data_IF_629660389932
#
_entry.id   IF_629660389932
#
_cell.length_a   1.000
_cell.length_b   1.000
_cell.length_c   1.000
_cell.angle_alpha   90.00
_cell.angle_beta   90.00
_cell.angle_gamma   90.00
#
_symmetry.space_group_name_H-M   'P 1'
#
loop_
_entity.id
_entity.type
_entity.pdbx_description
1 polymer ?
#
# COMPACT_ATOMS: atom_id res chain seq x y z
N UNK A 1 12.14 21.61 8.97
CA UNK A 1 12.29 21.18 7.60
C UNK A 1 11.37 20.50 6.98
N UNK A 2 10.69 21.36 5.63
CA UNK A 2 9.81 21.11 5.14
C UNK A 2 10.35 20.35 3.97
N UNK A 3 8.88 19.37 3.58
CA UNK A 3 8.73 18.28 2.75
C UNK A 3 7.85 18.50 1.84
N UNK A 4 7.93 17.99 0.59
CA UNK A 4 7.31 18.07 -0.57
C UNK A 4 7.47 17.35 -1.55
N UNK A 5 6.65 16.78 -2.28
CA UNK A 5 6.33 15.48 -3.36
C UNK A 5 6.56 16.31 -4.63
N UNK A 6 6.38 16.11 -5.45
CA UNK A 6 6.87 16.23 -6.72
C UNK A 6 6.42 15.56 -8.19
N UNK A 7 5.64 15.59 -8.85
CA UNK A 7 5.87 14.29 -10.27
C UNK A 7 7.06 14.58 -10.74
N UNK A 8 7.84 13.63 -11.53
CA UNK A 8 8.87 13.72 -12.21
C UNK A 8 8.90 14.30 -13.31
N UNK A 9 9.61 15.15 -13.67
CA UNK A 9 9.64 15.96 -14.96
C UNK A 9 8.62 16.95 -14.72
N UNK A 10 7.89 17.35 -13.61
CA UNK A 10 6.92 18.35 -13.58
C UNK A 10 7.48 19.92 -13.41
N UNK A 11 7.12 20.98 -13.40
CA UNK A 11 7.09 22.35 -13.51
C UNK A 11 7.54 22.09 -11.68
N UNK A 12 6.88 21.60 -10.75
CA UNK A 12 7.41 21.60 -9.13
C UNK A 12 8.47 20.68 -9.00
N UNK A 13 8.92 19.63 -9.77
CA UNK A 13 9.82 18.90 -9.64
C UNK A 13 11.15 19.68 -9.93
N UNK A 14 11.16 20.34 -11.16
CA UNK A 14 12.36 21.67 -11.44
C UNK A 14 12.50 22.65 -10.55
N UNK A 15 11.65 23.18 -9.88
CA UNK A 15 11.67 23.71 -8.57
C UNK A 15 11.77 23.82 -7.57
N UNK A 16 11.53 22.20 -7.25
CA UNK A 16 12.32 21.73 -6.42
C UNK A 16 14.00 21.72 -6.21
N UNK A 17 14.28 21.64 -7.39
CA UNK A 17 15.98 21.66 -8.28
C UNK A 17 16.59 22.96 -7.87
N UNK A 18 16.02 23.90 -8.07
CA UNK A 18 16.57 25.21 -7.73
C UNK A 18 16.32 25.50 -6.42
N UNK A 19 15.99 25.01 -5.81
CA UNK A 19 16.34 25.34 -3.97
C UNK A 19 17.48 24.38 -3.66
N UNK A 20 17.86 24.50 -2.38
CA UNK A 20 18.83 23.35 -1.76
C UNK A 20 18.14 22.60 -1.00
N UNK A 21 17.33 21.62 -2.25
CA UNK A 21 16.71 20.78 -1.14
C UNK A 21 17.11 19.34 -1.61
N UNK A 22 17.22 18.39 -0.83
CA UNK A 22 17.75 17.49 -0.86
C UNK A 22 16.63 16.06 -1.27
N UNK A 23 16.81 15.19 -2.33
CA UNK A 23 16.23 14.34 -2.34
C UNK A 23 16.23 13.35 -1.36
N UNK A 24 14.76 12.64 -0.80
CA UNK A 24 14.64 11.58 0.00
C UNK A 24 13.90 10.78 -0.92
N UNK A 25 13.39 9.80 -0.46
CA UNK A 25 12.43 8.93 -1.17
C UNK A 25 11.44 8.95 -2.27
N UNK A 26 11.57 8.40 -3.17
CA UNK A 26 10.57 8.39 -4.23
C UNK A 26 9.61 7.23 -4.24
N UNK A 27 8.28 7.90 -4.25
CA UNK A 27 7.11 6.94 -3.86
C UNK A 27 6.60 6.42 -5.59
N UNK A 28 6.69 5.46 -5.65
CA UNK A 28 6.57 5.08 -7.58
C UNK A 28 4.98 4.20 -7.16
N UNK A 29 4.54 5.34 -8.45
CA UNK A 29 2.68 4.74 -8.54
C UNK A 29 2.81 3.54 -9.56
N UNK A 30 2.27 1.91 -9.62
CA UNK A 30 2.20 1.63 -10.49
C UNK A 30 0.81 1.13 -10.89
N UNK A 31 0.28 0.38 -12.07
CA UNK A 31 -1.17 0.42 -12.03
C UNK A 31 -1.32 -0.80 -12.92
N UNK A 32 -2.21 -1.74 -12.87
CA UNK A 32 -2.45 -3.31 -13.16
C UNK A 32 -3.79 -3.03 -14.25
N UNK A 33 -3.28 -2.48 -15.39
CA UNK A 33 -5.33 -3.59 -16.07
C UNK A 33 -5.36 -4.49 -15.56
N UNK A 34 -6.58 -4.90 -15.36
CA UNK A 34 -6.91 -5.93 -15.12
C UNK A 34 -7.33 -7.47 -16.29
N UNK A 35 -7.23 -6.82 -17.47
CA UNK A 35 -7.92 -7.52 -18.47
C UNK A 35 -6.22 -7.65 -18.68
N UNK A 36 -5.03 -7.17 -18.80
CA UNK A 36 -3.41 -7.22 -19.04
C UNK A 36 -3.27 -8.56 -17.91
N UNK A 37 -3.69 -9.35 -17.18
CA UNK A 37 -3.37 -10.13 -15.90
C UNK A 37 -4.23 -11.60 -16.34
N UNK A 38 -4.12 -12.35 -17.24
CA UNK A 38 -5.02 -13.48 -18.04
C UNK A 38 -5.02 -14.46 -16.62
N UNK A 39 -5.91 -15.14 -16.73
CA UNK A 39 -6.59 -16.63 -15.99
C UNK A 39 -5.06 -17.36 -15.91
N UNK A 40 -4.76 -17.74 -17.02
CA UNK A 40 -3.69 -18.28 -16.67
C UNK A 40 -2.20 -18.37 -15.94
N UNK A 41 -2.00 -16.88 -16.31
CA UNK A 41 -1.18 -16.57 -15.34
C UNK A 41 -0.95 -16.70 -13.64
N UNK A 42 -2.99 -16.17 -13.99
CA UNK A 42 -3.17 -16.08 -12.63
C UNK A 42 -3.46 -17.42 -11.52
N UNK A 43 -3.75 -18.55 -12.34
CA UNK A 43 -3.84 -20.16 -12.26
C UNK A 43 -2.08 -20.61 -11.76
N UNK A 44 -1.30 -20.06 -12.22
CA UNK A 44 0.40 -20.10 -12.34
C UNK A 44 0.84 -19.58 -11.11
N UNK A 45 0.97 -18.21 -11.09
CA UNK A 45 1.08 -17.82 -9.41
C UNK A 45 0.20 -18.43 -8.19
N UNK A 46 -0.75 -18.85 -8.26
CA UNK A 46 -1.79 -20.05 -7.09
C UNK A 46 -0.77 -20.31 -7.24
N UNK A 47 -0.72 -21.76 -8.07
CA UNK A 47 -0.17 -22.55 -8.12
C UNK A 47 1.40 -22.95 -7.17
N UNK A 48 2.15 -21.69 -8.03
CA UNK A 48 3.62 -21.59 -6.89
C UNK A 48 3.73 -21.36 -5.58
N UNK A 49 2.11 -20.28 -5.45
CA UNK A 49 2.35 -19.81 -3.99
C UNK A 49 1.66 -20.79 -3.06
N UNK A 50 0.75 -21.33 -3.64
CA UNK A 50 0.07 -22.33 -2.63
C UNK A 50 0.82 -23.48 -1.84
N UNK A 51 1.55 -24.43 -2.38
CA UNK A 51 2.70 -25.03 -1.60
C UNK A 51 3.00 -24.46 -0.58
N UNK A 52 3.90 -23.03 -0.90
CA UNK A 52 4.56 -22.12 0.30
C UNK A 52 3.89 -21.68 1.44
N UNK A 53 2.74 -21.45 0.97
CA UNK A 53 1.71 -21.33 2.20
C UNK A 53 0.61 -22.05 2.66
N UNK A 54 1.11 -23.24 2.59
CA UNK A 54 0.52 -24.67 2.89
C UNK A 54 0.33 -24.14 4.70
N UNK A 55 -1.36 -24.68 4.70
CA UNK A 55 -1.48 -24.15 6.31
C UNK A 55 -2.33 -22.98 6.62
N UNK A 56 -1.93 -22.32 5.79
CA UNK A 56 -2.21 -21.13 6.32
C UNK A 56 -4.09 -20.89 5.33
N UNK A 57 -4.56 -20.60 6.08
CA UNK A 57 -6.55 -20.17 5.92
C UNK A 57 -6.44 -18.90 5.25
N UNK A 58 -7.64 -18.38 4.30
CA UNK A 58 -7.59 -17.08 3.76
C UNK A 58 -9.06 -16.56 4.11
N UNK A 59 -8.95 -15.28 5.18
CA UNK A 59 -10.33 -14.99 5.80
C UNK A 59 -10.66 -13.61 4.96
N UNK A 60 -11.88 -13.00 4.85
CA UNK A 60 -11.90 -11.96 4.29
C UNK A 60 -13.32 -11.26 4.66
N UNK A 61 -12.92 -9.71 4.78
CA UNK A 61 -14.35 -9.00 5.65
C UNK A 61 -14.50 -7.95 4.32
N UNK A 62 -15.49 -6.55 4.77
CA UNK A 62 -15.89 -5.31 4.07
C UNK A 62 -15.54 -4.10 5.31
N UNK A 63 -15.36 -3.40 4.90
CA UNK A 63 -15.34 -2.20 6.04
C UNK A 63 -14.56 -2.69 7.25
N UNK A 64 -14.85 -2.24 8.97
CA UNK A 64 -14.09 -2.61 9.63
C UNK A 64 -13.64 -3.98 9.96
N UNK A 65 -12.34 -4.22 10.63
CA UNK A 65 -12.15 -4.90 10.96
C UNK A 65 -12.86 -5.65 12.31
N UNK A 66 -12.82 -7.20 12.24
CA UNK A 66 -13.96 -8.15 13.93
C UNK A 66 -13.29 -7.32 14.58
N UNK A 67 -14.07 -6.94 15.68
CA UNK A 67 -13.87 -6.41 17.40
C UNK A 67 -12.54 -7.50 18.11
N UNK A 68 -12.61 -8.67 17.55
CA UNK A 68 -11.94 -9.60 18.41
C UNK A 68 -10.26 -9.68 17.26
N UNK A 69 -10.08 -9.10 16.16
CA UNK A 69 -9.14 -8.62 15.34
C UNK A 69 -8.58 -7.84 15.44
N UNK A 70 -8.74 -6.91 15.84
CA UNK A 70 -8.63 -5.29 15.54
C UNK A 70 -7.30 -4.76 16.12
N UNK A 71 -6.66 -5.56 17.03
CA UNK A 71 -5.41 -5.55 17.86
C UNK A 71 -4.46 -6.26 16.88
N UNK A 72 -5.08 -7.23 16.14
CA UNK A 72 -3.84 -8.17 15.33
C UNK A 72 -3.91 -7.47 13.67
N UNK A 73 -5.05 -6.49 13.50
CA UNK A 73 -4.66 -5.47 12.62
C UNK A 73 -3.99 -4.37 12.61
N UNK A 74 -4.09 -3.92 14.04
CA UNK A 74 -3.15 -3.17 14.21
C UNK A 74 -1.68 -3.05 14.25
N UNK A 75 -1.06 -4.67 14.99
CA UNK A 75 0.20 -4.93 15.25
C UNK A 75 0.87 -5.09 13.84
N UNK A 76 -0.53 -6.01 12.66
CA UNK A 76 0.36 -6.05 11.34
C UNK A 76 0.63 -4.71 10.37
N UNK A 77 -0.32 -3.63 10.76
CA UNK A 77 -0.11 -2.14 10.39
C UNK A 77 1.58 -2.07 10.87
N UNK A 78 1.28 -1.83 11.98
CA UNK A 78 2.53 -1.77 13.18
C UNK A 78 4.35 -2.17 11.85
N UNK A 79 4.12 -3.77 11.50
CA UNK A 79 4.90 -4.49 10.99
C UNK A 79 5.07 -3.34 9.90
N UNK A 80 4.23 -2.78 8.94
CA UNK A 80 4.85 -1.71 7.55
C UNK A 80 5.38 -1.03 8.32
N UNK A 81 6.02 -0.51 9.66
CA UNK A 81 7.41 0.03 10.00
C UNK A 81 8.55 -0.14 9.95
N UNK A 82 8.08 -1.57 9.28
CA UNK A 82 9.77 -2.66 8.88
C UNK A 82 10.24 -1.80 7.46
N UNK A 83 9.19 -1.63 6.20
CA UNK A 83 9.23 -1.20 5.21
C UNK A 83 10.24 -0.15 5.26
N UNK A 84 11.56 0.26 3.81
CA UNK A 84 11.93 1.48 3.61
C UNK A 84 11.35 2.91 4.01
N UNK A 85 11.48 3.25 5.24
CA UNK A 85 10.80 4.77 5.44
C UNK A 85 12.53 6.38 5.00
N UNK A 86 11.78 7.23 4.67
CA UNK A 86 12.89 8.56 5.11
C UNK A 86 13.11 8.61 6.39
N UNK A 87 14.76 9.02 5.93
CA UNK A 87 15.23 9.16 7.35
C UNK A 87 14.70 10.27 8.29
N UNK A 88 14.12 10.50 9.46
CA UNK A 88 13.12 11.17 10.31
C UNK A 88 11.85 11.29 10.14
N UNK A 89 11.21 10.20 9.89
CA UNK A 89 9.73 9.66 9.83
C UNK A 89 9.93 8.87 11.02
N UNK A 90 8.91 9.38 12.32
CA UNK A 90 8.89 8.40 13.40
C UNK A 90 7.94 6.70 13.20
N UNK A 91 8.04 6.20 13.73
CA UNK A 91 7.49 5.27 13.43
C UNK A 91 6.12 5.14 13.83
N UNK A 92 4.64 5.64 13.28
CA UNK A 92 3.58 5.81 13.49
C UNK A 92 3.20 4.21 14.72
N UNK A 93 2.50 4.53 16.20
CA UNK A 93 2.26 3.45 16.51
C UNK A 93 1.21 3.40 15.88
N UNK A 94 0.77 2.16 15.73
CA UNK A 94 -0.50 1.59 15.57
C UNK A 94 -0.88 0.72 17.03
N UNK A 95 -2.68 1.58 17.10
CA UNK A 95 -3.49 0.42 18.19
C UNK A 95 -4.70 0.78 17.68
N UNK A 96 -5.81 -0.33 18.40
CA UNK A 96 -7.25 -0.31 18.11
C UNK A 96 -7.58 1.11 18.11
N UNK A 97 -7.59 1.77 18.72
CA UNK A 97 -7.60 3.04 18.14
C UNK A 97 -7.48 4.04 17.27
N UNK A 98 -5.88 3.75 16.64
CA UNK A 98 -5.82 4.31 15.46
C UNK A 98 -6.69 3.40 14.67
N UNK A 99 -6.44 1.98 14.37
CA UNK A 99 -7.14 1.42 13.31
C UNK A 99 -8.91 1.88 13.45
N UNK A 100 -9.75 1.81 14.28
CA UNK A 100 -10.79 2.43 14.20
C UNK A 100 -10.95 4.17 13.61
N UNK A 101 -9.98 5.03 14.50
CA UNK A 101 -10.17 6.24 13.43
C UNK A 101 -10.09 6.04 12.02
N UNK A 102 -8.55 5.35 11.38
CA UNK A 102 -8.85 5.43 10.07
C UNK A 102 -9.46 4.62 9.35
N UNK A 103 -10.16 3.52 10.08
CA UNK A 103 -11.93 3.17 9.58
C UNK A 103 -12.86 3.98 9.18
N UNK A 104 -13.33 4.31 10.51
CA UNK A 104 -14.06 5.87 10.52
C UNK A 104 -13.79 7.37 9.14
N UNK A 105 -12.43 7.26 9.29
CA UNK A 105 -12.39 8.18 7.75
C UNK A 105 -12.64 7.78 6.44
N UNK A 106 -12.29 6.55 6.45
CA UNK A 106 -12.06 5.83 5.06
C UNK A 106 -14.22 6.36 5.25
N UNK A 107 -14.64 5.51 5.58
CA UNK A 107 -16.30 5.15 5.85
C UNK A 107 -16.59 7.17 5.72
N UNK A 108 -16.35 8.01 6.10
CA UNK A 108 -17.22 9.12 5.96
C UNK A 108 -17.01 9.53 4.80
N UNK A 109 -16.05 9.01 3.37
CA UNK A 109 -15.11 9.43 2.78
C UNK A 109 -16.36 8.63 1.44
N UNK A 110 -17.56 8.11 1.88
CA UNK A 110 -18.54 6.74 1.46
C UNK A 110 -17.50 5.95 0.76
N UNK A 111 -15.49 5.62 0.88
CA UNK A 111 -15.14 4.62 0.43
C UNK A 111 -15.33 3.55 0.97
N UNK A 112 -15.01 2.38 -0.36
CA UNK A 112 -15.65 0.85 0.23
C UNK A 112 -14.41 0.29 0.86
N UNK A 113 -14.10 -0.25 1.27
CA UNK A 113 -12.71 -0.82 2.04
C UNK A 113 -13.04 -2.79 2.07
N UNK A 114 -12.15 -3.34 1.28
CA UNK A 114 -11.86 -4.98 0.77
C UNK A 114 -10.72 -5.10 1.57
N UNK A 115 -11.38 -6.23 2.60
CA UNK A 115 -9.62 -6.71 3.23
C UNK A 115 -10.04 -8.17 2.90
N UNK A 116 -8.50 -8.58 2.79
CA UNK A 116 -8.44 -10.14 2.49
C UNK A 116 -6.86 -10.31 3.26
N UNK A 117 -7.40 -11.23 4.74
CA UNK A 117 -6.07 -12.18 5.54
C UNK A 117 -5.80 -13.06 5.27
N UNK A 118 -4.49 -14.00 5.36
CA UNK A 118 -4.38 -14.97 6.39
C UNK A 118 -4.16 -15.21 7.42
N UNK A 119 -4.42 -16.57 8.19
CA UNK A 119 -4.42 -17.15 9.59
C UNK A 119 -3.33 -18.14 9.37
N UNK A 120 -2.39 -17.95 10.40
CA UNK A 120 -1.52 -18.88 10.94
C UNK A 120 -1.94 -20.11 11.14
N UNK A 121 -1.47 -21.37 10.34
CA UNK A 121 -1.47 -22.40 11.12
C UNK A 121 -1.89 -22.55 12.32
N UNK A 122 -2.36 -23.15 13.07
CA UNK A 122 -2.35 -23.90 14.93
C UNK A 122 -3.15 -23.05 15.38
N UNK A 123 -2.91 -21.40 15.68
CA UNK A 123 -3.19 -20.44 16.25
C UNK A 123 -4.60 -19.73 15.95
N UNK A 124 -4.57 -19.41 14.93
CA UNK A 124 -5.95 -18.81 13.81
C UNK A 124 -5.56 -17.43 13.49
N UNK A 125 -4.58 -16.77 14.00
CA UNK A 125 -4.17 -15.39 14.46
C UNK A 125 -3.93 -15.04 13.19
N UNK A 126 -3.87 -13.86 12.75
CA UNK A 126 -3.43 -12.80 11.57
C UNK A 126 -2.01 -12.84 11.21
N UNK A 127 -1.76 -13.63 9.87
CA UNK A 127 -0.35 -13.61 9.61
C UNK A 127 -0.04 -12.52 8.54
N UNK A 128 -0.91 -11.98 7.93
CA UNK A 128 -0.78 -10.69 7.20
C UNK A 128 -2.27 -10.45 6.62
N UNK A 129 -2.07 -9.58 6.12
CA UNK A 129 -3.35 -8.82 5.27
C UNK A 129 -2.95 -8.12 4.02
N UNK A 130 -4.12 -7.53 3.50
CA UNK A 130 -3.86 -7.03 2.10
C UNK A 130 -5.42 -5.94 2.20
N UNK A 131 -5.20 -4.89 1.84
CA UNK A 131 -6.63 -3.93 1.81
C UNK A 131 -6.58 -3.43 0.79
N UNK A 132 -7.84 -2.95 0.06
CA UNK A 132 -8.11 -2.23 -1.16
C UNK A 132 -9.21 -1.66 -1.17
N UNK A 133 -8.71 -0.62 -1.53
CA UNK A 133 -10.22 0.39 -1.55
C UNK A 133 -10.82 1.00 -2.86
N UNK A 134 -11.88 1.03 -3.24
CA UNK A 134 -12.94 1.32 -4.42
C UNK A 134 -13.72 2.79 -3.87
N UNK A 135 -13.33 4.13 -4.41
CA UNK A 135 -14.09 5.31 -4.22
C UNK A 135 -15.11 4.86 -5.12
N UNK A 136 -16.21 5.33 -4.73
CA UNK A 136 -17.57 5.74 -5.79
C UNK A 136 -17.86 6.75 -6.10
N UNK A 137 -16.44 7.75 -6.46
CA UNK A 137 -16.44 9.03 -7.54
C UNK A 137 -15.66 8.35 -8.84
N UNK A 138 -14.61 6.98 -8.41
CA UNK A 138 -13.72 6.55 -9.40
C UNK A 138 -13.98 5.19 -9.32
N UNK A 139 -15.43 4.42 -9.65
CA UNK A 139 -15.64 3.17 -9.27
C UNK A 139 -14.89 2.08 -10.38
N UNK A 140 -14.09 2.62 -11.77
CA UNK A 140 -13.28 1.34 -12.14
C UNK A 140 -12.10 1.61 -11.57
N UNK A 141 -11.64 2.12 -10.57
CA UNK A 141 -10.32 2.08 -9.93
C UNK A 141 -10.42 1.35 -8.34
N UNK A 142 -9.85 0.58 -8.12
CA UNK A 142 -8.97 -0.04 -6.98
C UNK A 142 -7.97 0.32 -6.69
N UNK A 143 -7.82 0.78 -5.19
CA UNK A 143 -6.77 1.60 -4.67
C UNK A 143 -6.22 0.57 -3.49
N UNK A 144 -5.13 0.00 -3.81
CA UNK A 144 -4.37 -1.04 -2.97
C UNK A 144 -3.63 -0.17 -2.24
N UNK A 145 -3.81 -0.34 -0.92
CA UNK A 145 -3.40 0.75 0.12
C UNK A 145 -2.15 -0.65 1.04
N UNK A 146 -2.38 -0.97 1.21
CA UNK A 146 -2.22 -2.11 2.24
C UNK A 146 -1.25 -3.39 1.80
N UNK A 147 -0.47 -3.71 1.93
CA UNK A 147 0.19 -5.27 2.12
C UNK A 147 1.18 -5.71 3.09
N UNK A 148 0.99 -6.13 4.39
CA UNK A 148 1.52 -6.87 5.46
C UNK A 148 1.35 -7.84 5.57
N UNK A 149 2.82 -8.50 6.40
CA UNK A 149 3.10 -9.86 6.68
C UNK A 149 3.91 -9.71 7.83
N UNK A 150 3.46 -10.78 9.06
CA UNK A 150 4.33 -10.79 9.91
C UNK A 150 5.16 -10.79 10.06
N UNK A 151 6.50 -10.31 10.77
CA UNK A 151 7.67 -11.20 10.07
C UNK A 151 7.87 -12.92 10.45
N UNK A 152 7.66 -13.00 11.06
CA UNK A 152 7.55 -14.88 11.62
C UNK A 152 7.24 -15.17 10.59
N UNK A 153 5.96 -14.79 9.54
CA UNK A 153 5.20 -15.42 8.59
C UNK A 153 6.40 -14.82 7.05
N UNK A 154 7.20 -14.24 6.89
CA UNK A 154 7.30 -13.89 5.82
C UNK A 154 8.20 -15.02 5.65
N UNK A 155 8.51 -14.92 3.97
CA UNK A 155 9.14 -16.10 3.33
C UNK A 155 7.73 -17.32 2.84
N UNK A 156 6.80 -17.29 3.06
CA UNK A 156 6.08 -17.70 2.72
C UNK A 156 4.45 -17.49 1.48
N UNK A 157 5.24 -16.45 1.13
CA UNK A 157 4.67 -16.06 -0.23
C UNK A 157 3.26 -14.96 -0.39
N UNK A 158 2.69 -15.13 1.52
CA UNK A 158 1.32 -14.81 1.48
C UNK A 158 0.66 -13.42 1.10
N UNK A 159 2.14 -12.31 0.92
CA UNK A 159 1.59 -10.95 -0.08
C UNK A 159 0.54 -11.25 -1.26
N UNK A 160 1.68 -12.33 -2.13
CA UNK A 160 1.37 -12.84 -3.32
C UNK A 160 -0.04 -13.77 -3.46
N UNK A 161 -0.07 -14.90 -2.43
CA UNK A 161 -1.55 -14.98 -2.31
C UNK A 161 -2.78 -14.30 -2.19
N UNK A 162 -2.63 -12.94 -1.31
CA UNK A 162 -3.52 -12.54 -0.51
C UNK A 162 -4.22 -11.15 -1.87
N UNK A 163 -2.87 -10.74 -2.83
CA UNK A 163 -2.73 -10.09 -3.85
C UNK A 163 -3.70 -10.57 -4.90
N UNK A 164 -3.78 -12.04 -5.15
CA UNK A 164 -4.57 -12.81 -5.87
C UNK A 164 -5.77 -13.12 -5.43
N UNK A 165 -6.23 -13.26 -4.38
CA UNK A 165 -7.07 -13.84 -3.55
C UNK A 165 -8.00 -12.02 -3.42
N UNK A 166 -7.42 -11.35 -3.26
CA UNK A 166 -8.23 -10.14 -3.60
C UNK A 166 -8.58 -9.71 -4.68
N UNK A 167 -8.14 -9.79 -5.64
CA UNK A 167 -8.15 -9.57 -7.25
C UNK A 167 -9.60 -10.65 -7.37
N UNK A 168 -9.89 -11.73 -7.11
CA UNK A 168 -11.26 -12.50 -6.64
C UNK A 168 -12.02 -11.63 -6.49
N UNK A 169 -11.76 -11.30 -5.23
CA UNK A 169 -13.04 -10.42 -4.60
C UNK A 169 -12.75 -9.14 -4.75
N UNK A 170 -12.36 -8.69 -5.89
CA UNK A 170 -13.43 -7.33 -6.54
C UNK A 170 -13.90 -7.47 -8.11
N UNK A 171 -13.40 -8.97 -8.38
CA UNK A 171 -14.21 -9.18 -9.95
C UNK A 171 -15.61 -9.86 -9.51
N UNK A 172 -15.88 -10.27 -8.01
CA UNK A 172 -16.93 -11.04 -7.39
C UNK A 172 -17.62 -9.44 -6.64
N UNK A 173 -17.09 -8.65 -6.44
CA UNK A 173 -18.11 -7.54 -5.16
C UNK A 173 -17.92 -6.18 -5.79
N UNK A 174 -17.09 -5.77 -6.89
CA UNK A 174 -16.72 -4.66 -7.26
C UNK A 174 -16.40 -4.94 -8.80
N UNK A 175 -17.36 -5.51 -10.03
CA UNK A 175 -17.20 -5.98 -11.20
C UNK A 175 -16.84 -4.81 -12.27
N UNK A 176 -17.04 -3.57 -11.70
CA UNK A 176 -16.76 -2.18 -12.64
C UNK A 176 -15.44 -2.14 -12.39
N UNK A 177 -14.75 -2.53 -11.55
CA UNK A 177 -13.01 -2.37 -11.01
C UNK A 177 -12.62 -2.87 -12.63
N UNK A 178 -11.78 -1.63 -13.13
CA UNK A 178 -10.73 -2.62 -14.04
C UNK A 178 -9.36 -2.35 -13.87
N UNK A 179 -8.82 -1.38 -13.41
CA UNK A 179 -8.04 -0.47 -12.52
C UNK A 179 -7.45 -1.26 -11.16
N UNK A 180 -6.34 -1.18 -10.94
CA UNK A 180 -5.83 -1.26 -9.46
C UNK A 180 -4.70 -0.37 -9.73
N UNK A 181 -4.74 0.25 -8.83
CA UNK A 181 -3.44 1.36 -8.15
C UNK A 181 -2.60 0.61 -7.22
N UNK A 182 -1.09 1.10 -7.17
CA UNK A 182 -0.63 0.81 -5.68
C UNK A 182 0.94 1.63 -5.86
N UNK A 183 1.11 2.24 -4.70
CA UNK A 183 2.28 3.08 -4.28
C UNK A 183 3.53 1.96 -3.58
N UNK A 184 4.51 2.09 -3.83
CA UNK A 184 5.64 1.66 -3.21
C UNK A 184 6.75 2.62 -3.28
N UNK A 185 7.60 2.83 -1.95
CA UNK A 185 9.03 3.49 -2.19
C UNK A 185 9.47 2.28 -3.04
N UNK A 186 10.66 3.31 -3.84
CA UNK A 186 11.45 2.58 -5.01
C UNK A 186 12.55 1.37 -4.38
N UNK A 187 12.70 1.83 -2.98
CA UNK A 187 13.46 1.09 -2.39
C UNK A 187 12.31 -0.52 -1.96
N UNK A 188 11.72 -0.63 -2.11
CA UNK A 188 10.66 -1.78 -1.68
C UNK A 188 10.79 -2.79 -2.95
N UNK A 189 12.24 -3.66 -3.14
CA UNK A 189 12.17 -4.57 -4.10
C UNK A 189 11.33 -5.66 -3.72
N UNK A 190 10.97 -6.21 -2.52
CA UNK A 190 10.00 -7.27 -2.96
C UNK A 190 8.59 -7.06 -3.11
N UNK A 191 8.22 -5.88 -2.83
CA UNK A 191 7.08 -5.42 -3.25
C UNK A 191 6.96 -5.21 -4.85
N UNK A 192 7.82 -4.64 -4.84
CA UNK A 192 8.08 -4.42 -6.61
C UNK A 192 7.88 -5.66 -7.53
N UNK A 193 8.60 -6.69 -6.66
CA UNK A 193 8.48 -7.94 -7.76
C UNK A 193 7.50 -8.72 -7.66
N UNK A 194 6.82 -8.68 -6.62
CA UNK A 194 5.34 -9.13 -6.11
C UNK A 194 4.59 -8.49 -7.48
N UNK A 195 4.71 -7.14 -7.57
CA UNK A 195 3.69 -6.20 -8.20
C UNK A 195 3.96 -6.62 -9.79
N UNK A 196 4.86 -6.88 -10.15
CA UNK A 196 5.55 -6.73 -11.59
C UNK A 196 5.21 -8.31 -11.83
N UNK A 197 5.23 -9.71 -11.27
CA UNK A 197 4.42 -10.69 -11.78
C UNK A 197 3.74 -10.60 -11.74
N UNK A 198 2.20 -9.78 -11.08
CA UNK A 198 0.95 -9.71 -10.96
C UNK A 198 0.82 -8.99 -12.26
N UNK A 199 1.91 -8.45 -13.04
CA UNK A 199 1.70 -7.08 -14.31
C UNK A 199 1.48 -5.82 -14.37
N UNK A 200 1.89 -5.48 -12.81
CA UNK A 200 1.67 -3.77 -12.50
C UNK A 200 2.62 -3.15 -13.41
N UNK A 201 2.30 -2.36 -13.68
CA UNK A 201 3.65 -1.24 -14.68
C UNK A 201 3.88 0.02 -13.99
N UNK A 202 4.81 0.56 -13.65
CA UNK A 202 5.08 2.25 -13.19
C UNK A 202 3.95 3.25 -14.18
N UNK A 203 3.07 3.97 -13.50
CA UNK A 203 2.07 4.85 -13.73
C UNK A 203 3.06 6.15 -13.77
N UNK A 204 3.53 6.54 -12.75
CA UNK A 204 4.43 7.61 -12.11
C UNK A 204 5.55 7.51 -11.00
N UNK A 205 6.16 8.37 -11.19
CA UNK A 205 7.16 8.79 -10.28
C UNK A 205 7.06 9.95 -9.22
N UNK A 206 7.24 9.94 -7.68
CA UNK A 206 7.13 10.99 -6.97
C UNK A 206 8.10 11.21 -5.95
N UNK A 207 9.55 11.89 -6.65
CA UNK A 207 10.56 12.09 -5.10
C UNK A 207 9.93 13.33 -4.70
N UNK A 208 9.86 12.88 -2.99
CA UNK A 208 10.20 13.66 -2.16
C UNK A 208 11.52 14.81 -1.95
N UNK A 209 11.15 15.72 -1.59
CA UNK A 209 12.48 16.43 -1.41
C UNK A 209 12.21 17.42 -0.06
N UNK A 210 13.23 17.03 0.81
CA UNK A 210 13.25 17.92 1.78
C UNK A 210 14.36 19.15 2.12
N UNK A 211 13.69 20.23 2.18
CA UNK A 211 14.62 21.29 2.81
C UNK A 211 14.68 21.80 3.91
N UNK A 212 15.71 22.01 4.34
CA UNK A 212 16.21 22.60 5.79
C UNK A 212 15.21 23.99 6.02
N UNK A 213 15.00 24.23 7.00
CA UNK A 213 14.41 25.69 7.47
C UNK A 213 15.31 26.44 7.47
N UNK A 214 16.91 26.40 7.52
CA UNK A 214 17.29 27.42 7.48
C UNK A 214 18.38 27.61 6.35
N UNK A 215 17.89 26.64 5.11
CA UNK A 215 18.23 27.43 4.17
C UNK A 215 17.26 27.61 3.62
N UNK A 216 15.95 27.98 4.12
CA UNK A 216 14.98 28.85 3.33
C UNK A 216 15.21 30.49 2.79
N UNK A 217 15.84 30.67 1.91
CA UNK A 217 16.30 32.30 1.49
C UNK A 217 15.26 33.36 2.14
N UNK A 218 15.65 34.35 2.89
CA UNK A 218 15.11 35.19 3.29
C UNK A 218 14.23 35.83 2.47
N UNK A 219 12.53 36.59 2.93
CA UNK A 219 11.91 37.06 1.67
C UNK A 219 12.40 37.95 1.56
N UNK A 220 12.58 38.53 -0.25
CA UNK A 220 13.33 39.22 -0.91
C UNK A 220 12.00 40.74 -0.29
N UNK A 221 11.43 40.87 -0.05
CA UNK A 221 10.63 41.77 0.20
C UNK A 221 9.66 41.97 1.22
N UNK A 222 11.04 41.94 2.66
CA UNK A 222 10.71 42.08 3.98
C UNK A 222 10.11 43.38 3.84
N UNK A 223 9.10 43.60 3.82
CA UNK A 223 7.66 44.65 4.37
C UNK A 223 8.20 45.15 5.56
N UNK A 224 9.11 46.06 5.81
CA UNK A 224 8.86 46.91 7.23
C UNK A 224 7.61 47.12 7.62
#
# INVERSE_FOLDING_TARGET
MFEADALEGSPGAAFAGTLKTRPSVTAVQRVLTLADLPAEQRAALRAEAGPVARGYTVATWDGPAPEDQVDQVAALNGAMADAPREAGQEAQAWDAARVRLDERRVAAMGVRAHVVAARAPGTGDLAALTQMCVDPDMPEWGFQELTAVARPHRGHRLGLLLKLAMLDRLAAREPQVTRVLTGNADGNQHMIAINERLGFRVLSRWPSWELDVTDVPPDPAGHG
#
